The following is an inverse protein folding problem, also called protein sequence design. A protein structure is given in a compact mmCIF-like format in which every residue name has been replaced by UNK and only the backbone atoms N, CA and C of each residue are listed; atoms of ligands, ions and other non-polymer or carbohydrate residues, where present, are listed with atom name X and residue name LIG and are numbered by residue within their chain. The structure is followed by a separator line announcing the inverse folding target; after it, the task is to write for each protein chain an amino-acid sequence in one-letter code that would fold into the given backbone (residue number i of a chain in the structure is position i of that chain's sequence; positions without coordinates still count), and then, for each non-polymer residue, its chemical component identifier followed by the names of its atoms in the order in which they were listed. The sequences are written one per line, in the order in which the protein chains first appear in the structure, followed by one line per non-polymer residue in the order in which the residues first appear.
data_IF_003410886690
#
_entry.id   IF_003410886690
#
_cell.length_a   1.000
_cell.length_b   1.000
_cell.length_c   1.000
_cell.angle_alpha   90.00
_cell.angle_beta   90.00
_cell.angle_gamma   90.00
#
_symmetry.space_group_name_H-M   'P 1'
#
loop_
_entity.id
_entity.type
_entity.pdbx_description
1 polymer ?
#
# COMPACT_ATOMS: atom_id res chain seq x y z
N UNK A 1 12.50 -25.14 -8.51
CA UNK A 1 10.89 -24.53 -7.77
C UNK A 1 10.47 -23.00 -9.19
N UNK A 2 9.68 -23.50 -9.88
CA UNK A 2 9.29 -22.62 -10.81
C UNK A 2 8.47 -21.71 -9.84
N UNK A 3 8.73 -20.45 -10.28
CA UNK A 3 8.61 -19.62 -10.09
C UNK A 3 7.36 -19.25 -10.74
N UNK A 4 6.00 -19.51 -10.18
CA UNK A 4 5.07 -19.05 -10.96
C UNK A 4 4.65 -16.96 -10.50
N UNK A 5 5.46 -16.45 -11.61
CA UNK A 5 5.08 -15.32 -11.89
C UNK A 5 3.02 -15.05 -12.15
N UNK A 6 2.96 -14.25 -11.34
CA UNK A 6 1.61 -14.29 -10.90
C UNK A 6 0.60 -13.61 -12.01
N UNK A 7 1.38 -13.01 -13.15
CA UNK A 7 0.96 -12.38 -14.21
C UNK A 7 1.24 -12.64 -15.69
N UNK A 8 1.28 -13.49 -15.99
CA UNK A 8 1.69 -13.36 -17.48
C UNK A 8 1.47 -11.56 -18.10
N UNK A 9 2.17 -10.92 -18.59
CA UNK A 9 2.47 -10.01 -18.98
C UNK A 9 2.46 -9.51 -20.71
N UNK A 10 2.93 -10.82 -20.86
CA UNK A 10 3.71 -10.58 -22.54
C UNK A 10 1.77 -11.26 -23.13
N UNK A 11 0.76 -11.86 -22.52
CA UNK A 11 -0.53 -11.93 -23.05
C UNK A 11 -1.03 -10.95 -22.54
N UNK A 12 -1.11 -10.39 -21.76
CA UNK A 12 -1.53 -8.58 -21.59
C UNK A 12 -1.21 -7.51 -22.23
N UNK A 13 -0.11 -7.79 -22.58
CA UNK A 13 0.41 -6.78 -23.84
C UNK A 13 -0.48 -7.00 -25.31
N UNK A 14 -0.18 -8.59 -25.55
CA UNK A 14 -1.14 -8.77 -26.55
C UNK A 14 -1.85 -8.42 -26.93
N UNK A 15 -3.10 -8.83 -25.80
CA UNK A 15 -4.39 -8.52 -25.73
C UNK A 15 -4.95 -7.02 -25.84
N UNK A 16 -3.79 -6.12 -25.08
CA UNK A 16 -4.24 -4.60 -25.40
C UNK A 16 -3.68 -4.21 -26.49
N UNK A 17 -2.63 -4.98 -27.30
CA UNK A 17 -2.43 -4.25 -28.90
C UNK A 17 -3.39 -4.78 -29.89
N UNK A 18 -4.58 -5.70 -29.38
CA UNK A 18 -5.50 -6.18 -30.46
C UNK A 18 -6.75 -5.33 -29.90
N UNK A 19 -6.97 -4.30 -29.68
CA UNK A 19 -7.99 -3.17 -29.21
C UNK A 19 -9.20 -3.78 -29.09
N UNK A 20 -9.11 -5.06 -29.01
CA UNK A 20 -10.70 -5.83 -28.82
C UNK A 20 -11.98 -4.73 -27.48
N UNK A 21 -13.16 -4.86 -28.43
CA UNK A 21 -13.85 -4.14 -27.51
C UNK A 21 -14.56 -4.67 -26.45
N UNK A 22 -14.53 -3.88 -25.41
CA UNK A 22 -14.70 -4.30 -23.70
C UNK A 22 -16.47 -4.06 -23.94
N UNK A 23 -16.59 -5.70 -23.20
CA UNK A 23 -18.41 -5.95 -22.62
C UNK A 23 -18.77 -4.47 -22.42
N UNK A 24 -20.01 -4.03 -22.88
CA UNK A 24 -20.69 -3.22 -21.69
C UNK A 24 -22.22 -3.59 -21.88
N UNK A 25 -22.53 -3.36 -20.91
CA UNK A 25 -24.02 -3.44 -20.34
C UNK A 25 -24.66 -2.15 -19.54
N UNK A 26 -25.63 -1.44 -20.98
CA UNK A 26 -25.97 -0.44 -20.60
C UNK A 26 -27.20 -0.46 -19.01
N UNK A 27 -27.45 -1.11 -18.58
CA UNK A 27 -27.94 -1.71 -17.28
C UNK A 27 -27.51 -1.43 -15.80
N UNK A 28 -26.09 -2.22 -16.39
CA UNK A 28 -25.09 -2.06 -14.84
C UNK A 28 -23.99 -1.27 -15.31
N UNK A 29 -23.49 -0.58 -16.21
CA UNK A 29 -22.05 -0.13 -16.13
C UNK A 29 -22.70 1.42 -16.46
N UNK A 30 -21.13 2.70 -15.71
CA UNK A 30 -21.57 3.65 -15.50
C UNK A 30 -21.16 4.35 -16.93
N UNK A 31 -20.51 3.98 -17.62
CA UNK A 31 -20.47 4.49 -18.63
C UNK A 31 -20.05 3.24 -20.26
N UNK A 32 -20.07 3.88 -21.08
CA UNK A 32 -19.26 2.94 -22.36
C UNK A 32 -18.04 3.17 -22.57
N UNK A 33 -16.93 2.07 -22.03
CA UNK A 33 -16.04 2.16 -22.28
C UNK A 33 -15.17 2.26 -23.94
N UNK A 34 -15.61 1.55 -24.64
CA UNK A 34 -15.67 1.36 -26.39
C UNK A 34 -16.00 2.96 -26.35
N UNK A 35 -16.83 3.62 -25.77
CA UNK A 35 -16.91 5.26 -26.20
C UNK A 35 -16.15 6.50 -25.31
N UNK A 36 -15.23 7.04 -26.75
CA UNK A 36 -14.51 7.73 -25.92
C UNK A 36 -15.26 9.42 -25.16
N UNK A 37 -16.21 9.66 -26.07
CA UNK A 37 -16.95 10.47 -25.29
C UNK A 37 -17.74 10.64 -24.26
N UNK A 38 -18.42 9.39 -24.23
CA UNK A 38 -19.11 8.46 -22.61
C UNK A 38 -17.90 8.71 -21.64
N UNK A 39 -16.73 7.70 -22.23
CA UNK A 39 -15.50 8.06 -20.74
C UNK A 39 -15.25 9.34 -20.54
N UNK A 40 -15.07 10.28 -21.45
CA UNK A 40 -14.63 11.58 -21.19
C UNK A 40 -15.70 12.34 -20.35
N UNK A 41 -16.55 12.10 -20.94
CA UNK A 41 -17.67 12.75 -20.03
C UNK A 41 -17.67 12.48 -17.94
N UNK A 42 -17.70 10.99 -18.51
CA UNK A 42 -18.28 10.39 -16.99
C UNK A 42 -16.65 10.93 -15.97
N UNK A 43 -15.38 10.57 -16.42
CA UNK A 43 -14.63 11.39 -15.95
C UNK A 43 -14.16 12.63 -15.51
N UNK A 44 -14.18 13.42 -16.34
CA UNK A 44 -14.63 14.83 -16.03
C UNK A 44 -15.30 15.25 -15.05
N UNK A 45 -16.19 15.06 -14.71
CA UNK A 45 -17.50 15.23 -13.47
C UNK A 45 -16.88 14.15 -12.27
N UNK A 46 -16.00 12.70 -12.51
CA UNK A 46 -15.58 11.79 -11.06
C UNK A 46 -14.80 12.70 -10.08
N UNK A 47 -14.94 12.84 -8.82
CA UNK A 47 -14.35 13.19 -7.60
C UNK A 47 -13.62 12.43 -7.50
N UNK A 48 -12.38 12.26 -7.86
CA UNK A 48 -10.54 12.09 -7.30
C UNK A 48 -10.23 12.78 -6.10
N UNK A 49 -10.98 10.72 -5.15
CA UNK A 49 -10.48 10.91 -3.39
C UNK A 49 -9.09 9.81 -3.83
N UNK A 50 -8.00 10.90 -2.72
CA UNK A 50 -7.01 10.33 -2.76
C UNK A 50 -7.02 9.88 -0.89
N UNK A 51 -8.10 9.04 -0.47
CA UNK A 51 -8.10 8.30 0.50
C UNK A 51 -6.83 7.76 0.88
N UNK A 52 -6.16 8.70 2.22
CA UNK A 52 -4.88 8.11 3.10
C UNK A 52 -4.94 6.94 3.22
N UNK A 53 -3.36 6.84 3.49
CA UNK A 53 -3.08 5.07 3.91
C UNK A 53 -4.41 4.53 4.67
N UNK A 54 -4.84 2.85 4.43
CA UNK A 54 -6.03 2.35 5.19
C UNK A 54 -5.18 2.28 7.15
N UNK A 55 -6.47 2.89 7.38
CA UNK A 55 -5.97 2.96 8.75
C UNK A 55 -5.63 1.57 9.18
N UNK A 56 -4.32 1.68 10.16
CA UNK A 56 -4.15 0.11 10.73
C UNK A 56 -5.07 -0.51 11.47
N UNK A 57 -5.63 -1.63 11.41
CA UNK A 57 -6.36 -2.15 12.21
C UNK A 57 -5.89 -2.69 13.89
N UNK A 58 -4.66 -2.47 13.87
CA UNK A 58 -4.51 -2.39 15.44
C UNK A 58 -3.43 -1.11 15.60
N UNK A 59 -3.51 0.03 16.14
CA UNK A 59 -2.82 1.22 16.54
C UNK A 59 -1.69 0.92 17.08
N UNK A 60 -0.55 1.21 17.20
CA UNK A 60 0.15 0.88 17.69
C UNK A 60 0.30 2.18 19.40
N UNK A 61 0.31 1.67 20.49
CA UNK A 61 0.21 2.24 21.48
C UNK A 61 1.19 3.80 21.85
N UNK A 62 0.96 4.75 21.74
CA UNK A 62 2.14 5.89 21.90
C UNK A 62 3.02 5.35 23.83
N UNK A 63 4.32 5.39 23.56
CA UNK A 63 5.23 5.14 24.72
C UNK A 63 5.60 6.30 25.10
N UNK A 64 5.18 7.02 26.44
CA UNK A 64 5.90 7.95 26.80
C UNK A 64 6.05 7.92 28.57
N UNK A 65 7.37 7.44 28.09
CA UNK A 65 8.73 7.37 29.28
C UNK A 65 9.48 7.91 29.11
N UNK A 66 10.52 8.46 30.28
CA UNK A 66 12.04 8.99 30.02
C UNK A 66 13.03 7.98 30.52
N UNK A 67 13.83 8.26 29.28
CA UNK A 67 14.84 7.16 29.02
C UNK A 67 16.30 7.95 29.20
N UNK A 68 17.34 7.26 29.98
CA UNK A 68 18.52 7.96 30.07
C UNK A 68 19.02 8.41 29.00
N UNK A 69 20.31 9.79 28.99
CA UNK A 69 20.36 10.26 27.76
C UNK A 69 21.39 9.61 26.93
N UNK A 70 22.68 9.15 27.64
CA UNK A 70 23.50 7.96 27.21
C UNK A 70 23.07 6.85 26.18
N UNK A 71 21.54 6.62 26.65
CA UNK A 71 20.82 5.18 26.05
C UNK A 71 20.51 5.25 24.69
N UNK A 72 19.72 6.84 24.79
CA UNK A 72 19.40 7.28 23.41
C UNK A 72 19.98 8.05 22.59
N UNK A 73 21.54 8.40 22.76
CA UNK A 73 22.61 9.01 21.35
C UNK A 73 22.88 7.91 20.73
N UNK A 74 22.92 6.52 20.75
CA UNK A 74 23.29 5.69 20.02
C UNK A 74 22.29 5.41 18.85
N UNK A 75 21.02 5.21 19.53
CA UNK A 75 19.85 4.41 18.52
C UNK A 75 19.73 5.79 17.24
N UNK A 76 19.49 7.45 17.98
CA UNK A 76 19.82 8.56 17.25
C UNK A 76 21.07 8.50 16.65
N UNK A 77 21.72 8.15 16.54
CA UNK A 77 22.51 8.43 15.63
C UNK A 77 22.86 7.44 14.28
N UNK A 78 22.38 6.04 14.91
CA UNK A 78 21.93 5.13 13.71
C UNK A 78 20.76 5.34 12.11
N UNK A 79 20.65 6.80 12.38
CA UNK A 79 19.26 7.76 11.80
C UNK A 79 17.77 7.33 11.23
N UNK A 80 17.49 7.19 10.21
CA UNK A 80 16.61 7.18 9.94
C UNK A 80 15.57 5.50 10.37
N UNK A 81 15.12 5.23 10.97
CA UNK A 81 14.30 3.91 11.57
C UNK A 81 14.67 3.47 12.64
N UNK A 82 15.28 4.39 13.73
CA UNK A 82 16.08 4.07 14.57
C UNK A 82 14.96 3.81 15.81
N UNK A 83 13.47 3.81 15.89
CA UNK A 83 12.70 4.04 16.92
C UNK A 83 12.09 2.71 16.49
N UNK A 84 12.31 1.95 14.94
CA UNK A 84 12.07 1.05 14.47
C UNK A 84 12.79 -0.37 15.24
N UNK A 85 13.92 -0.07 15.06
CA UNK A 85 14.95 -1.21 15.85
C UNK A 85 15.18 -0.80 17.41
N UNK A 86 14.31 0.21 18.34
CA UNK A 86 14.38 0.41 19.70
C UNK A 86 13.13 -0.68 19.88
N UNK A 87 12.23 -0.72 18.99
CA UNK A 87 11.23 -1.46 18.97
C UNK A 87 11.11 -3.00 18.95
N UNK A 88 11.87 -3.29 17.83
CA UNK A 88 12.18 -4.78 18.03
C UNK A 88 13.07 -5.49 18.73
N UNK A 89 14.15 -4.71 19.65
CA UNK A 89 14.78 -4.75 20.71
C UNK A 89 14.06 -5.26 21.91
N UNK A 90 12.84 -4.39 21.99
CA UNK A 90 12.04 -4.35 23.06
C UNK A 90 11.35 -5.82 22.59
N UNK A 91 10.90 -6.14 21.55
CA UNK A 91 10.40 -6.87 21.72
C UNK A 91 11.00 -8.42 21.92
N UNK A 92 12.41 -8.66 21.19
CA UNK A 92 12.74 -9.33 21.31
C UNK A 92 13.14 -9.74 22.92
N UNK A 93 13.59 -8.68 23.70
CA UNK A 93 13.67 -9.01 24.64
C UNK A 93 12.29 -9.41 25.86
N UNK A 94 11.22 -8.96 25.54
CA UNK A 94 10.00 -9.70 25.83
C UNK A 94 9.47 -11.32 25.38
N UNK A 95 9.88 -11.73 24.00
CA UNK A 95 10.34 -13.12 23.34
C UNK A 95 11.00 -13.88 24.27
N UNK A 96 12.53 -13.55 24.54
CA UNK A 96 13.38 -13.45 25.74
C UNK A 96 12.86 -13.76 26.89
N UNK A 97 12.04 -13.38 27.73
CA UNK A 97 11.45 -13.23 29.13
C UNK A 97 12.64 -12.59 29.86
N UNK A 98 13.20 -11.65 29.12
CA UNK A 98 13.97 -10.62 30.15
C UNK A 98 13.05 -9.44 30.47
N UNK A 99 12.07 -9.51 29.82
CA UNK A 99 10.86 -8.51 30.00
C UNK A 99 9.86 -8.70 30.49
#
# INVERSE_FOLDING_TARGET
MKMHNKTDWDRVKAEAAAEAPVAHDQETDLYDPNDGAAARAYWSAAKVTRPGRPRAAVKRPSLNMRIDADLMEHPRQCGKGWQTRVNNVLREAVEKGVL
#
